data_IF_919127179995
#
_entry.id   IF_919127179995
#
_cell.length_a   1.000
_cell.length_b   1.000
_cell.length_c   1.000
_cell.angle_alpha   90.00
_cell.angle_beta   90.00
_cell.angle_gamma   90.00
#
_symmetry.space_group_name_H-M   'P 1'
#
loop_
_entity.id
_entity.type
_entity.pdbx_description
1 polymer ?
#
# COMPACT_ATOMS: atom_id res chain seq x y z
N UNK A 1 2.09 4.61 8.73
CA UNK A 1 2.22 5.89 8.55
C UNK A 1 4.06 5.67 8.37
N UNK A 2 4.35 6.21 6.65
CA UNK A 2 6.11 5.90 6.39
C UNK A 2 6.73 6.52 6.76
N UNK A 3 8.08 6.22 7.73
CA UNK A 3 9.13 6.93 8.11
C UNK A 3 10.26 6.96 7.74
N UNK A 4 10.42 6.06 6.92
CA UNK A 4 11.94 5.86 5.99
C UNK A 4 11.58 4.94 4.87
N UNK A 5 12.98 5.06 4.18
CA UNK A 5 12.89 4.79 3.00
C UNK A 5 12.56 3.15 2.81
N UNK A 6 13.19 2.33 3.75
CA UNK A 6 12.84 1.03 4.27
C UNK A 6 11.62 0.82 4.17
N UNK A 7 10.75 1.32 4.98
CA UNK A 7 9.25 0.91 5.24
C UNK A 7 8.74 1.58 4.12
N UNK A 8 8.95 2.80 3.33
CA UNK A 8 8.35 3.07 1.92
C UNK A 8 8.81 1.73 0.78
N UNK A 9 9.89 1.37 0.82
CA UNK A 9 10.44 -0.26 -0.11
C UNK A 9 9.14 -1.17 0.20
N UNK A 10 9.30 -1.29 1.63
CA UNK A 10 8.33 -2.36 2.26
C UNK A 10 6.23 -2.11 1.33
N UNK A 11 5.91 -1.14 1.84
CA UNK A 11 4.74 -0.31 1.50
C UNK A 11 4.49 -0.55 0.17
N UNK A 12 5.49 -0.22 -0.80
CA UNK A 12 5.33 -0.48 -2.40
C UNK A 12 5.14 -1.83 -2.40
N UNK A 13 6.00 -2.55 -2.29
CA UNK A 13 6.02 -3.69 -2.35
C UNK A 13 5.04 -4.21 -1.92
N UNK A 14 4.41 -4.45 -0.64
CA UNK A 14 2.95 -4.83 -0.48
C UNK A 14 1.75 -4.43 -1.33
N UNK A 15 1.86 -3.08 -1.92
CA UNK A 15 0.66 -2.40 -3.22
C UNK A 15 0.98 -3.52 -4.42
N UNK A 16 2.15 -3.48 -4.87
CA UNK A 16 1.75 -4.36 -5.75
C UNK A 16 1.73 -5.60 -5.46
N UNK A 17 1.93 -6.50 -3.84
CA UNK A 17 1.07 -8.21 -3.83
C UNK A 17 -0.36 -7.65 -4.13
N UNK A 18 -0.96 -6.73 -3.49
CA UNK A 18 -2.40 -6.41 -3.28
C UNK A 18 -3.34 -6.57 -4.52
N UNK A 19 -2.20 -5.82 -5.44
CA UNK A 19 -2.89 -5.34 -6.83
C UNK A 19 -3.01 -6.83 -7.61
N UNK A 20 -1.75 -8.01 -7.02
CA UNK A 20 -1.33 -8.76 -8.10
C UNK A 20 -2.60 -9.95 -7.50
N UNK A 21 -3.34 -9.94 -6.47
CA UNK A 21 -4.17 -10.82 -5.57
C UNK A 21 -5.47 -10.10 -6.11
N UNK A 22 -5.75 -8.75 -6.48
CA UNK A 22 -6.85 -8.48 -6.39
C UNK A 22 -7.45 -8.48 -8.29
N UNK A 23 -6.11 -8.27 -8.69
CA UNK A 23 -6.48 -9.04 -10.40
C UNK A 23 -6.45 -10.39 -10.08
N UNK A 24 -6.13 -11.47 -9.64
CA UNK A 24 -6.06 -12.59 -9.66
C UNK A 24 -7.94 -12.80 -8.86
N UNK A 25 -8.65 -12.27 -8.02
CA UNK A 25 -9.17 -12.27 -7.80
C UNK A 25 -10.69 -11.50 -8.49
N UNK A 26 -10.28 -10.96 -9.29
CA UNK A 26 -11.36 -10.37 -10.36
C UNK A 26 -11.59 -11.36 -11.24
N UNK A 27 -10.42 -12.54 -11.94
CA UNK A 27 -10.75 -13.39 -12.81
C UNK A 27 -11.75 -14.74 -11.77
N UNK A 28 -10.88 -14.98 -11.06
CA UNK A 28 -11.30 -16.66 -10.32
C UNK A 28 -12.31 -16.53 -9.33
N UNK A 29 -12.98 -15.23 -8.64
CA UNK A 29 -14.04 -15.14 -7.55
C UNK A 29 -15.69 -15.13 -8.64
N UNK A 30 -16.66 -15.55 -8.51
CA UNK A 30 -17.84 -15.41 -8.85
C UNK A 30 -18.04 -14.12 -9.20
N UNK A 31 -19.35 -13.41 -9.71
CA UNK A 31 -19.62 -12.41 -10.16
C UNK A 31 -20.38 -11.50 -8.55
N UNK A 32 -21.07 -12.20 -7.99
CA UNK A 32 -21.68 -12.09 -6.52
C UNK A 32 -20.93 -12.28 -5.48
N UNK A 33 -20.12 -12.76 -5.46
CA UNK A 33 -18.48 -12.53 -4.47
C UNK A 33 -17.63 -11.57 -4.31
N UNK A 34 -17.43 -11.75 -5.61
CA UNK A 34 -16.08 -10.61 -6.09
C UNK A 34 -16.33 -9.02 -5.00
N UNK A 35 -17.64 -8.16 -5.30
CA UNK A 35 -18.10 -7.01 -4.89
C UNK A 35 -17.38 -7.10 -3.00
N UNK A 36 -17.89 -8.34 -2.70
CA UNK A 36 -17.96 -8.76 -1.15
C UNK A 36 -16.66 -8.93 -0.74
N UNK A 37 -15.42 -9.78 -1.37
CA UNK A 37 -13.77 -9.62 -1.28
C UNK A 37 -13.45 -8.20 -1.69
N UNK A 38 -13.77 -8.04 -2.68
CA UNK A 38 -12.53 -7.08 -3.38
C UNK A 38 -12.60 -5.61 -3.05
N UNK A 39 -13.39 -5.44 -1.78
CA UNK A 39 -13.59 -3.97 -1.33
C UNK A 39 -12.65 -3.61 0.11
N UNK A 40 -11.91 -5.19 0.75
CA UNK A 40 -11.01 -4.97 1.72
C UNK A 40 -9.16 -4.80 0.67
N UNK A 41 -9.20 -5.29 0.13
CA UNK A 41 -8.04 -5.09 -0.71
C UNK A 41 -8.16 -3.34 -1.59
N UNK A 42 -8.43 -3.05 -2.06
CA UNK A 42 -9.06 -1.46 -2.83
C UNK A 42 -8.78 -0.72 -1.41
N UNK A 43 -9.55 -0.47 -0.31
CA UNK A 43 -9.39 0.20 0.91
C UNK A 43 -7.92 0.49 1.31
N UNK A 44 -7.44 -0.86 1.56
CA UNK A 44 -6.05 -1.33 2.12
C UNK A 44 -5.02 -0.69 0.65
N UNK A 45 -5.28 -0.87 -0.43
CA UNK A 45 -4.52 -0.64 -1.27
C UNK A 45 -4.37 0.99 -1.50
N UNK A 46 -5.57 1.56 -1.47
CA UNK A 46 -5.46 3.61 -1.07
C UNK A 46 -5.61 4.16 0.04
N UNK A 47 -5.18 3.25 1.09
CA UNK A 47 -4.95 3.49 2.21
C UNK A 47 -3.20 3.32 2.28
N UNK A 48 -2.35 2.58 1.76
CA UNK A 48 -0.89 2.34 1.21
C UNK A 48 -0.47 3.61 0.34
N UNK A 49 -1.31 3.89 -0.79
CA UNK A 49 -1.23 4.50 -1.55
C UNK A 49 -0.57 6.04 -1.06
N UNK A 50 -2.02 6.52 -0.08
CA UNK A 50 -1.76 7.33 0.50
C UNK A 50 -0.99 8.22 1.82
N UNK A 51 -0.72 6.78 2.40
CA UNK A 51 0.52 7.04 3.02
C UNK A 51 2.27 6.88 2.59
N UNK A 52 2.50 6.53 0.83
CA UNK A 52 3.37 6.60 0.27
C UNK A 52 3.45 8.03 -0.27
N UNK A 53 2.30 8.33 -0.71
CA UNK A 53 2.50 10.14 -0.89
C UNK A 53 2.67 10.87 -0.05
N UNK A 54 1.97 10.68 1.15
CA UNK A 54 2.70 11.46 2.35
C UNK A 54 3.96 11.51 2.64
N UNK A 55 4.63 10.13 2.24
CA UNK A 55 5.97 10.25 2.90
C UNK A 55 6.65 10.97 1.52
N UNK A 56 6.80 10.48 0.44
CA UNK A 56 7.16 10.90 -1.11
C UNK A 56 7.30 12.90 -0.87
N UNK A 57 5.89 13.05 -0.80
CA UNK A 57 5.87 14.82 -0.35
C UNK A 57 6.57 15.47 0.87
N UNK A 58 7.29 14.82 1.67
CA UNK A 58 8.18 15.29 3.01
C UNK A 58 9.24 15.92 2.40
N UNK A 59 9.49 16.88 2.58
CA UNK A 59 11.21 16.84 2.07
C UNK A 59 12.10 16.41 2.77
N UNK A 60 13.35 15.53 2.54
CA UNK A 60 14.32 14.61 3.42
C UNK A 60 15.16 15.27 4.58
N UNK A 61 14.37 16.50 4.44
CA UNK A 61 15.38 17.28 5.72
C UNK A 61 14.01 17.48 7.29
N UNK A 62 13.07 17.04 6.51
CA UNK A 62 12.02 17.15 7.79
C UNK A 62 11.54 15.89 8.24
N UNK A 63 12.40 14.55 7.61
CA UNK A 63 12.26 13.01 8.25
C UNK A 63 12.82 13.18 9.45
N UNK A 64 12.49 12.52 10.59
CA UNK A 64 12.62 12.42 11.95
C UNK A 64 14.06 11.23 11.65
N UNK A 65 15.66 12.16 11.95
CA UNK A 65 16.59 12.01 12.33
C UNK A 65 16.55 10.15 12.75
N UNK A 66 16.65 9.19 11.52
CA UNK A 66 17.03 7.93 11.97
C UNK A 66 17.65 7.68 13.21
N UNK A 67 16.96 6.71 13.57
CA UNK A 67 17.28 6.51 15.09
C UNK A 67 18.26 4.97 14.43
N UNK A 68 19.82 5.66 14.18
CA UNK A 68 20.59 4.29 14.23
C UNK A 68 20.81 3.85 15.34
N UNK A 69 20.01 2.58 15.25
CA UNK A 69 20.44 1.23 16.22
C UNK A 69 21.57 0.28 15.44
#
# INVERSE_FOLDING_TARGET
>A
MIQNDQELRVTQERIVRFESLLAQLRVSASREEFPQVSGGYRREIERMHTEVMEYLTRHSSDAPLAIQR
#
